data_IF_283405849790
#
_entry.id   IF_283405849790
#
_cell.length_a   1.000
_cell.length_b   1.000
_cell.length_c   1.000
_cell.angle_alpha   90.00
_cell.angle_beta   90.00
_cell.angle_gamma   90.00
#
_symmetry.space_group_name_H-M   'P 1'
#
loop_
_entity.id
_entity.type
_entity.pdbx_description
1 polymer ?
#
# COMPACT_ATOMS: atom_id res chain seq x y z
N UNK A 1 17.77 8.19 -22.80
CA UNK A 1 16.04 7.36 -22.12
C UNK A 1 15.37 8.33 -23.32
N UNK A 2 14.19 7.41 -23.10
CA UNK A 2 13.15 7.73 -24.46
C UNK A 2 12.40 8.80 -24.05
N UNK A 3 12.26 9.66 -24.66
CA UNK A 3 11.74 10.79 -24.01
C UNK A 3 10.35 10.67 -24.74
N UNK A 4 8.96 11.14 -22.94
CA UNK A 4 7.74 10.73 -23.63
C UNK A 4 6.84 11.77 -23.45
N UNK A 5 5.96 11.72 -23.80
CA UNK A 5 5.15 13.27 -23.79
C UNK A 5 3.90 13.11 -22.38
N UNK A 6 3.82 12.09 -22.00
CA UNK A 6 2.53 11.95 -20.88
C UNK A 6 3.27 11.61 -19.49
N UNK A 7 5.11 10.83 -19.58
CA UNK A 7 5.22 10.04 -19.04
C UNK A 7 6.73 11.36 -18.62
N UNK A 8 7.31 10.83 -17.37
CA UNK A 8 8.84 11.66 -16.97
C UNK A 8 9.78 10.43 -16.17
N UNK A 9 10.92 10.11 -16.69
CA UNK A 9 11.93 9.28 -15.86
C UNK A 9 12.52 9.87 -15.14
N UNK A 10 13.04 9.84 -13.89
CA UNK A 10 14.09 10.34 -13.30
C UNK A 10 14.97 9.95 -12.86
N UNK A 11 16.20 10.03 -12.35
CA UNK A 11 17.18 9.35 -11.33
C UNK A 11 17.41 10.40 -10.29
N UNK A 12 16.45 11.15 -9.11
CA UNK A 12 17.13 11.55 -8.38
C UNK A 12 18.57 12.17 -7.71
N UNK A 13 18.95 10.73 -7.50
CA UNK A 13 19.98 10.69 -6.89
C UNK A 13 21.21 9.77 -7.68
N UNK A 14 22.31 10.41 -7.85
CA UNK A 14 23.22 9.67 -8.97
C UNK A 14 23.31 8.55 -8.40
N UNK A 15 24.09 7.15 -8.90
CA UNK A 15 23.90 6.01 -8.33
C UNK A 15 23.05 5.08 -7.43
N UNK A 16 22.03 6.07 -7.12
CA UNK A 16 21.13 4.98 -6.77
C UNK A 16 20.30 4.40 -7.66
N UNK A 17 19.42 2.95 -7.18
CA UNK A 17 18.61 2.06 -7.83
C UNK A 17 17.47 2.17 -7.94
N UNK A 18 17.26 3.35 -7.44
CA UNK A 18 15.88 3.69 -7.85
C UNK A 18 15.62 4.69 -8.52
N UNK A 19 14.61 4.55 -9.49
CA UNK A 19 14.02 5.76 -10.24
C UNK A 19 12.63 6.02 -10.18
N UNK A 20 12.51 7.20 -10.72
CA UNK A 20 10.99 7.57 -9.91
C UNK A 20 10.36 8.12 -11.76
N UNK A 21 9.11 7.25 -12.77
CA UNK A 21 8.39 7.55 -13.11
C UNK A 21 7.44 8.26 -12.90
N UNK A 22 6.86 9.48 -13.61
CA UNK A 22 6.30 10.52 -13.37
C UNK A 22 4.53 10.34 -14.03
N UNK A 23 3.54 10.71 -13.73
CA UNK A 23 2.86 10.54 -14.80
C UNK A 23 2.76 12.68 -15.03
N UNK A 24 3.19 12.83 -16.54
CA UNK A 24 3.62 14.26 -16.43
C UNK A 24 2.58 14.65 -17.25
N UNK A 25 1.27 15.06 -16.90
CA UNK A 25 0.14 15.60 -17.30
C UNK A 25 -0.44 17.01 -16.59
N UNK A 26 0.38 18.05 -15.49
CA UNK A 26 -0.02 18.67 -14.46
C UNK A 26 -1.44 19.52 -15.10
N UNK A 27 -1.44 19.72 -15.69
CA UNK A 27 -2.51 21.24 -16.54
C UNK A 27 -3.92 20.43 -16.60
N UNK A 28 -3.75 19.00 -16.54
CA UNK A 28 -4.61 18.22 -16.61
C UNK A 28 -4.77 16.74 -15.21
N UNK A 29 -4.60 17.77 -14.36
CA UNK A 29 -4.68 16.71 -13.00
C UNK A 29 -4.19 15.39 -13.14
N UNK A 30 -3.38 14.98 -14.62
CA UNK A 30 -2.30 13.69 -14.62
C UNK A 30 -3.25 12.81 -15.45
N UNK A 31 -4.89 13.14 -15.87
CA UNK A 31 -5.38 12.05 -16.68
C UNK A 31 -4.62 11.40 -17.65
N UNK A 32 -5.07 10.14 -18.09
CA UNK A 32 -4.70 8.93 -18.83
C UNK A 32 -5.10 9.23 -20.06
N UNK A 33 -4.11 9.63 -20.89
CA UNK A 33 -3.99 9.68 -22.59
C UNK A 33 -3.59 8.60 -23.75
N UNK A 34 -4.55 8.76 -24.69
CA UNK A 34 -3.95 7.74 -25.94
C UNK A 34 -2.98 7.55 -25.47
N UNK A 35 -1.66 8.63 -25.54
CA UNK A 35 -0.54 8.46 -25.25
C UNK A 35 -0.06 7.73 -24.10
N UNK A 36 -0.45 7.86 -23.10
CA UNK A 36 -0.08 7.51 -21.78
C UNK A 36 -0.18 5.84 -22.12
N UNK A 37 -1.13 5.13 -22.47
CA UNK A 37 -1.32 3.74 -22.50
C UNK A 37 -0.44 3.12 -24.10
N UNK A 38 0.19 4.08 -25.10
CA UNK A 38 0.87 4.16 -25.73
C UNK A 38 2.62 3.79 -24.71
N UNK A 39 2.59 4.81 -23.84
CA UNK A 39 4.03 5.26 -23.48
C UNK A 39 4.05 4.59 -21.81
N UNK A 40 2.86 4.02 -21.33
CA UNK A 40 3.35 3.81 -20.13
C UNK A 40 4.44 1.89 -20.50
N UNK A 41 3.80 0.96 -20.64
CA UNK A 41 4.13 0.03 -21.19
C UNK A 41 5.97 0.39 -21.50
N UNK A 42 5.87 1.00 -22.27
CA UNK A 42 7.12 0.76 -22.65
C UNK A 42 8.19 1.44 -22.05
N UNK A 43 8.39 2.57 -21.19
CA UNK A 43 8.44 3.22 -19.69
C UNK A 43 8.90 2.33 -19.08
N UNK A 44 7.82 1.07 -18.40
CA UNK A 44 7.84 0.17 -17.73
C UNK A 44 8.93 -0.86 -18.25
N UNK A 45 8.74 -1.57 -19.19
CA UNK A 45 9.57 -2.36 -20.19
C UNK A 45 11.18 -2.03 -19.72
N UNK A 46 11.68 -0.55 -20.34
CA UNK A 46 12.41 0.08 -20.39
C UNK A 46 13.33 0.10 -18.84
N UNK A 47 12.40 0.02 -17.71
CA UNK A 47 13.02 0.56 -16.42
C UNK A 47 13.49 -1.40 -15.72
N UNK A 48 12.59 -2.18 -16.42
CA UNK A 48 12.26 -3.89 -16.17
C UNK A 48 13.75 -4.31 -16.44
N UNK A 49 14.56 -3.69 -17.49
CA UNK A 49 15.57 -4.42 -18.90
C UNK A 49 16.75 -3.63 -18.02
N UNK A 50 16.49 -2.77 -17.25
CA UNK A 50 18.06 -1.92 -16.81
C UNK A 50 18.28 -2.43 -15.37
N UNK A 51 19.39 -2.99 -15.44
CA UNK A 51 20.15 -3.72 -14.04
C UNK A 51 20.62 -2.67 -13.32
N UNK A 52 20.57 -1.69 -13.42
CA UNK A 52 20.76 -0.75 -12.64
C UNK A 52 19.63 -0.01 -11.47
N UNK A 53 18.11 -0.49 -12.24
CA UNK A 53 17.26 -0.27 -11.36
C UNK A 53 16.70 -1.26 -10.63
N UNK A 54 16.46 -1.09 -9.37
CA UNK A 54 16.08 -2.37 -8.72
C UNK A 54 14.34 -1.94 -8.08
N UNK A 55 14.08 -0.58 -8.17
CA UNK A 55 12.95 -0.26 -7.38
C UNK A 55 12.59 1.06 -8.44
N UNK A 56 11.26 1.18 -8.64
CA UNK A 56 10.66 1.95 -9.60
C UNK A 56 9.41 2.57 -8.85
N UNK A 57 9.42 4.43 -8.34
CA UNK A 57 8.55 5.25 -7.44
C UNK A 57 7.51 5.47 -8.48
N UNK A 58 6.57 5.17 -8.96
CA UNK A 58 5.26 5.62 -9.68
C UNK A 58 4.46 6.97 -9.27
N UNK A 59 4.90 8.00 -9.52
CA UNK A 59 4.13 9.46 -8.97
C UNK A 59 3.47 10.29 -9.80
N UNK A 60 2.43 11.15 -9.75
CA UNK A 60 1.95 11.77 -10.09
C UNK A 60 2.69 13.41 -10.02
N UNK A 61 2.93 14.46 -11.40
CA UNK A 61 3.46 15.57 -11.42
C UNK A 61 2.84 16.38 -10.93
N UNK A 62 3.09 17.08 -9.50
CA UNK A 62 2.50 18.32 -8.78
C UNK A 62 1.29 17.58 -7.72
N UNK A 63 0.08 18.24 -8.30
CA UNK A 63 -0.90 17.91 -6.61
C UNK A 63 -1.66 16.51 -6.72
N UNK A 64 -2.01 15.95 -7.64
CA UNK A 64 -2.62 14.72 -8.30
C UNK A 64 -1.96 13.60 -8.39
N UNK A 65 -1.95 12.40 -7.74
CA UNK A 65 -1.94 11.25 -8.96
C UNK A 65 -2.23 10.95 -10.11
N UNK A 66 -3.30 11.18 -9.93
CA UNK A 66 -4.00 10.92 -11.47
C UNK A 66 -5.65 10.85 -11.14
N UNK A 67 -6.31 11.50 -12.11
CA UNK A 67 -7.93 12.08 -12.55
C UNK A 67 -8.50 11.06 -13.18
N UNK A 68 -8.07 9.94 -13.63
CA UNK A 68 -8.58 9.09 -14.11
C UNK A 68 -8.40 9.00 -16.09
N UNK A 69 -9.61 8.44 -16.52
CA UNK A 69 -8.97 8.24 -18.15
C UNK A 69 -9.33 9.75 -18.82
N UNK A 70 -8.70 10.13 -19.48
CA UNK A 70 -8.88 11.24 -20.00
C UNK A 70 -10.30 11.43 -21.15
N UNK A 71 -10.86 12.73 -20.77
CA UNK A 71 -12.49 12.39 -21.84
C UNK A 71 -12.28 12.40 -23.31
N UNK A 72 -11.17 12.56 -23.96
CA UNK A 72 -11.33 12.77 -25.11
C UNK A 72 -10.46 10.80 -25.48
N UNK A 73 -9.73 10.13 -24.42
CA UNK A 73 -9.54 9.08 -24.79
C UNK A 73 -11.04 8.13 -24.26
N UNK A 74 -11.70 8.35 -23.83
CA UNK A 74 -13.11 8.01 -23.27
C UNK A 74 -13.90 8.02 -24.26
N UNK A 75 -14.42 9.82 -25.25
CA UNK A 75 -14.88 9.64 -26.18
C UNK A 75 -14.29 8.84 -27.86
N UNK A 76 -13.50 8.24 -27.97
CA UNK A 76 -12.71 7.30 -28.76
C UNK A 76 -13.06 6.29 -28.59
N UNK A 77 -12.93 5.42 -27.64
CA UNK A 77 -13.55 4.22 -27.03
C UNK A 77 -15.26 4.34 -27.38
N UNK A 78 -15.86 5.21 -27.26
CA UNK A 78 -16.95 5.42 -27.53
C UNK A 78 -17.87 5.14 -28.76
N UNK A 79 -16.55 5.86 -29.81
CA UNK A 79 -16.96 6.14 -31.43
C UNK A 79 -16.32 4.63 -31.76
N UNK A 80 -15.60 3.70 -31.19
CA UNK A 80 -15.40 2.74 -32.01
C UNK A 80 -16.24 1.32 -31.96
N UNK A 81 -17.38 1.73 -30.92
CA UNK A 81 -18.59 0.75 -30.59
C UNK A 81 -19.80 1.01 -31.54
N UNK A 82 -19.90 2.27 -32.05
CA UNK A 82 -20.70 2.58 -33.02
C UNK A 82 -20.73 2.38 -34.31
N UNK A 83 -20.02 1.16 -34.66
CA UNK A 83 -20.22 0.69 -36.15
C UNK A 83 -21.69 0.01 -36.30
N UNK A 84 -22.51 -0.15 -37.77
CA UNK A 84 -23.33 -0.91 -37.84
C UNK A 84 -23.37 -2.35 -37.84
N UNK A 85 -21.77 -3.14 -37.90
CA UNK A 85 -21.85 -4.31 -37.82
C UNK A 85 -21.22 -4.87 -36.25
N UNK A 86 -22.19 -5.37 -35.39
CA UNK A 86 -22.13 -5.38 -33.84
C UNK A 86 -21.01 -6.45 -33.69
N UNK A 87 -21.03 -7.27 -34.79
CA UNK A 87 -20.28 -8.35 -34.65
C UNK A 87 -18.17 -7.87 -35.11
N UNK A 88 -18.66 -7.19 -35.73
CA UNK A 88 -17.12 -6.44 -36.09
C UNK A 88 -16.93 -4.97 -34.69
N UNK A 89 -17.56 -4.22 -34.64
CA UNK A 89 -17.63 -3.85 -33.76
C UNK A 89 -17.08 -3.67 -32.23
N UNK A 90 -17.76 -5.16 -32.03
CA UNK A 90 -17.40 -6.28 -30.37
C UNK A 90 -15.91 -6.30 -30.24
N UNK A 91 -15.13 -7.06 -31.79
CA UNK A 91 -14.17 -7.03 -31.70
C UNK A 91 -13.27 -6.20 -31.65
N UNK A 92 -13.03 -5.08 -32.74
CA UNK A 92 -12.45 -3.75 -32.22
C UNK A 92 -12.58 -3.22 -31.03
N UNK A 93 -13.92 -3.18 -30.11
CA UNK A 93 -14.23 -2.94 -28.85
C UNK A 93 -12.75 -3.74 -28.16
N UNK A 94 -12.69 -5.18 -28.09
CA UNK A 94 -12.38 -5.86 -27.22
C UNK A 94 -10.84 -5.81 -27.58
N UNK A 95 -10.48 -5.69 -28.77
CA UNK A 95 -8.76 -5.38 -28.99
C UNK A 95 -8.46 -4.18 -28.15
N UNK A 96 -9.40 -3.19 -28.07
CA UNK A 96 -9.03 -1.72 -27.57
C UNK A 96 -8.74 -1.74 -26.29
N UNK A 97 -9.66 -2.57 -25.28
CA UNK A 97 -9.69 -2.88 -24.39
C UNK A 97 -8.33 -4.02 -23.55
N UNK A 98 -8.27 -4.65 -24.60
CA UNK A 98 -6.78 -5.39 -24.25
C UNK A 98 -6.28 -4.59 -24.24
N UNK A 99 -5.78 -3.47 -25.39
CA UNK A 99 -4.68 -2.10 -25.53
C UNK A 99 -4.55 -1.48 -23.99
N UNK A 100 -5.56 -0.88 -23.82
CA UNK A 100 -5.79 -0.11 -22.46
C UNK A 100 -5.52 -1.35 -21.07
N UNK A 101 -6.01 -2.25 -21.31
CA UNK A 101 -5.44 -3.40 -20.28
C UNK A 101 -3.45 -3.51 -19.83
N UNK A 102 -3.05 -3.05 -21.25
CA UNK A 102 -1.78 -3.72 -21.63
C UNK A 102 -1.10 -2.34 -20.68
N UNK A 103 -1.65 -1.54 -19.99
CA UNK A 103 -0.82 -0.50 -19.00
C UNK A 103 -0.94 -1.27 -17.76
N UNK A 104 -2.21 -1.91 -17.45
CA UNK A 104 -1.86 -2.65 -16.06
C UNK A 104 -0.83 -3.90 -15.95
N UNK A 105 -0.84 -4.86 -17.17
CA UNK A 105 -0.55 -5.81 -17.23
C UNK A 105 0.79 -5.24 -17.15
N UNK A 106 1.73 -3.98 -17.47
CA UNK A 106 2.78 -3.93 -17.67
C UNK A 106 3.32 -3.50 -16.69
N UNK A 107 2.94 -3.69 -15.51
CA UNK A 107 2.86 -2.91 -13.88
C UNK A 107 3.08 -4.64 -13.45
N UNK A 108 2.69 -5.25 -13.85
CA UNK A 108 2.51 -7.12 -13.01
C UNK A 108 3.37 -7.54 -13.55
N UNK A 109 3.70 -7.75 -15.06
CA UNK A 109 4.74 -8.23 -16.11
C UNK A 109 6.31 -7.57 -15.49
N UNK A 110 6.11 -6.27 -15.07
CA UNK A 110 7.30 -5.94 -14.21
C UNK A 110 8.04 -6.59 -12.99
N UNK A 111 9.77 -7.06 -13.43
CA UNK A 111 10.14 -7.70 -12.51
C UNK A 111 10.83 -7.26 -11.20
N UNK A 112 11.03 -5.56 -11.01
CA UNK A 112 11.27 -4.49 -10.30
C UNK A 112 10.38 -3.97 -9.43
N UNK A 113 10.19 -4.04 -8.50
CA UNK A 113 9.06 -3.46 -7.08
C UNK A 113 8.72 -2.01 -7.82
N UNK A 114 7.57 -1.71 -8.22
CA UNK A 114 7.10 -0.93 -8.52
C UNK A 114 6.07 -0.34 -7.69
N UNK A 115 6.69 0.78 -6.99
CA UNK A 115 6.04 1.41 -5.54
C UNK A 115 4.91 3.17 -6.22
N UNK A 116 3.67 2.73 -6.00
CA UNK A 116 2.72 4.09 -5.65
C UNK A 116 2.80 4.74 -4.77
N UNK A 117 3.20 6.04 -5.08
CA UNK A 117 3.19 7.19 -4.16
C UNK A 117 2.35 8.13 -4.56
N UNK A 118 1.05 8.19 -3.78
CA UNK A 118 -0.12 8.65 -4.47
C UNK A 118 -0.52 9.98 -3.62
N UNK A 119 -0.46 11.03 -4.51
CA UNK A 119 -0.66 12.31 -3.59
C UNK A 119 -2.44 12.63 -3.83
N UNK A 120 -2.95 13.13 -3.07
CA UNK A 120 -4.82 13.95 -3.15
C UNK A 120 -5.38 12.97 -3.88
N UNK A 121 -6.05 13.09 -5.08
CA UNK A 121 -6.62 12.85 -6.06
C UNK A 121 -6.21 11.35 -6.94
N UNK A 122 -6.28 10.26 -6.40
CA UNK A 122 -6.74 8.92 -7.26
C UNK A 122 -7.70 8.37 -7.78
N UNK A 123 -8.51 8.59 -9.16
CA UNK A 123 -9.85 8.75 -9.60
C UNK A 123 -9.67 7.87 -10.59
N UNK A 124 -10.80 6.85 -11.09
CA UNK A 124 -11.33 6.19 -12.00
C UNK A 124 -9.82 5.53 -12.45
N UNK A 125 -9.53 5.48 -14.07
CA UNK A 125 -8.16 4.30 -14.29
C UNK A 125 -7.11 4.64 -13.23
N UNK A 126 -6.94 5.73 -12.63
CA UNK A 126 -5.59 6.43 -11.86
C UNK A 126 -5.83 4.98 -11.02
N UNK A 127 -7.10 4.17 -10.88
CA UNK A 127 -7.73 3.08 -9.77
C UNK A 127 -6.46 2.15 -10.46
N UNK A 128 -6.97 1.45 -11.50
CA UNK A 128 -6.31 0.59 -12.26
C UNK A 128 -5.11 0.22 -12.19
N UNK A 129 -4.39 1.52 -12.43
CA UNK A 129 -2.80 1.61 -12.25
C UNK A 129 -2.31 1.40 -11.18
N UNK A 130 -2.39 2.65 -10.24
CA UNK A 130 -1.84 2.40 -9.00
C UNK A 130 -1.74 0.75 -8.34
N UNK A 131 -3.09 0.14 -8.44
CA UNK A 131 -3.78 -1.05 -7.90
C UNK A 131 -3.14 -1.99 -8.05
N UNK A 132 -2.16 -1.96 -9.38
CA UNK A 132 -1.39 -3.61 -10.02
C UNK A 132 0.30 -2.95 -9.42
N UNK A 133 0.79 -2.13 -8.53
CA UNK A 133 1.51 -1.85 -8.14
C UNK A 133 1.89 -2.27 -6.48
N UNK A 134 2.93 -2.76 -6.41
CA UNK A 134 3.54 -3.53 -5.41
C UNK A 134 3.67 -2.90 -3.69
N UNK A 135 3.41 -1.84 -3.79
CA UNK A 135 3.76 -1.11 -2.54
C UNK A 135 2.56 0.62 -2.42
N UNK A 136 1.75 0.89 -1.38
CA UNK A 136 1.03 2.30 -1.81
C UNK A 136 2.08 3.02 -0.52
N UNK A 137 2.19 4.22 -0.49
CA UNK A 137 2.65 5.09 0.57
C UNK A 137 1.35 6.02 0.56
N UNK A 138 0.34 6.54 1.63
CA UNK A 138 -0.51 6.95 1.98
C UNK A 138 0.66 8.79 2.72
N UNK A 139 0.03 9.67 2.39
CA UNK A 139 0.54 10.62 3.44
C UNK A 139 -0.81 11.43 3.64
N UNK A 140 -1.18 11.72 4.82
CA UNK A 140 -2.22 12.68 5.17
C UNK A 140 -2.22 14.38 4.54
N UNK A 141 -3.15 14.98 4.32
CA UNK A 141 -2.54 16.57 3.80
C UNK A 141 -2.51 17.01 4.73
N UNK A 142 -2.83 16.96 5.87
CA UNK A 142 -2.73 17.66 7.29
C UNK A 142 -0.88 17.36 7.66
N UNK A 143 -0.37 16.91 6.65
CA UNK A 143 1.19 16.78 7.36
C UNK A 143 1.90 18.03 7.06
N UNK A 144 2.82 17.65 7.91
CA UNK A 144 3.51 19.49 8.69
C UNK A 144 4.20 19.88 6.96
N UNK A 145 3.93 20.95 6.63
CA UNK A 145 5.21 21.56 5.50
C UNK A 145 6.90 21.36 6.11
N UNK A 146 7.30 21.13 4.97
CA UNK A 146 8.81 21.19 4.84
C UNK A 146 9.39 22.14 6.27
N UNK A 147 8.71 23.07 7.05
CA UNK A 147 9.70 24.25 7.87
C UNK A 147 9.50 23.47 9.10
N UNK A 148 8.20 22.06 9.24
CA UNK A 148 8.05 21.68 10.57
C UNK A 148 9.10 20.63 11.08
N UNK A 149 10.03 20.29 12.07
CA UNK A 149 10.70 19.43 12.52
C UNK A 149 9.75 18.40 12.94
N UNK A 150 9.06 18.74 13.05
CA UNK A 150 7.58 17.29 13.25
C UNK A 150 7.71 15.99 12.25
N UNK A 151 8.55 15.22 12.54
CA UNK A 151 7.94 14.06 11.33
C UNK A 151 6.56 12.99 11.74
N UNK A 152 5.83 12.11 10.88
CA UNK A 152 4.77 11.88 11.31
C UNK A 152 5.37 10.14 11.72
N UNK A 153 4.16 9.41 12.65
CA UNK A 153 4.31 8.06 12.72
C UNK A 153 4.63 7.00 12.02
N UNK A 154 4.92 6.20 11.28
CA UNK A 154 4.72 5.58 10.30
C UNK A 154 4.07 4.13 10.53
N UNK A 155 3.13 3.39 9.64
CA UNK A 155 2.45 2.52 10.13
C UNK A 155 2.71 1.83 8.76
N UNK A 156 3.37 0.36 8.47
CA UNK A 156 3.23 -0.50 7.51
C UNK A 156 2.55 -1.38 7.50
N UNK A 157 1.38 -1.78 6.53
CA UNK A 157 0.11 -2.02 6.42
C UNK A 157 -0.25 -3.45 5.48
N UNK A 158 0.01 -4.85 5.98
CA UNK A 158 -0.21 -5.84 5.18
C UNK A 158 -1.97 -6.21 4.96
N UNK A 159 -2.67 -5.98 3.77
CA UNK A 159 -4.25 -6.23 3.53
C UNK A 159 -4.18 -7.70 4.37
N UNK A 160 -5.51 -8.01 4.08
CA UNK A 160 -5.60 -9.23 4.47
C UNK A 160 -6.67 -10.22 3.62
N UNK A 161 -7.23 -11.28 3.42
CA UNK A 161 -7.56 -12.18 2.48
C UNK A 161 -7.03 -13.34 2.19
N UNK A 162 -6.99 -14.33 3.42
CA UNK A 162 -6.24 -15.52 4.00
C UNK A 162 -4.91 -16.04 3.31
N UNK A 163 -4.45 -15.00 2.71
CA UNK A 163 -3.05 -14.87 1.57
C UNK A 163 -3.41 -15.60 0.09
N UNK A 164 -4.64 -15.74 -0.03
CA UNK A 164 -4.90 -16.01 -1.23
C UNK A 164 -5.92 -14.89 -2.47
N UNK A 165 -6.41 -13.85 -1.18
CA UNK A 165 -7.08 -13.15 -2.22
C UNK A 165 -6.65 -11.60 -1.91
N UNK A 166 -7.24 -10.42 -2.64
CA UNK A 166 -6.82 -9.14 -2.57
C UNK A 166 -5.69 -8.85 -2.73
N UNK A 167 -5.72 -7.26 -2.48
CA UNK A 167 -4.11 -7.18 -3.00
C UNK A 167 -4.52 -5.59 -1.87
N UNK A 168 -2.89 -4.26 -1.85
CA UNK A 168 -3.35 -3.30 -1.27
C UNK A 168 -4.14 -2.44 -2.14
N UNK A 169 -5.14 -2.78 -2.78
CA UNK A 169 -5.65 -1.80 -4.07
C UNK A 169 -7.13 -1.92 -3.70
N UNK A 170 -7.92 -3.04 -3.60
CA UNK A 170 -9.47 -2.82 -3.48
C UNK A 170 -10.29 -1.75 -2.46
N UNK A 171 -10.88 -1.39 -2.94
CA UNK A 171 -11.48 0.22 -2.61
C UNK A 171 -11.59 -0.09 -1.11
N UNK A 172 -11.70 -1.19 -0.49
CA UNK A 172 -12.03 -1.46 1.11
C UNK A 172 -11.31 -1.41 1.43
N UNK A 173 -9.80 -1.50 1.09
CA UNK A 173 -8.67 -1.72 1.91
C UNK A 173 -7.58 -0.30 1.04
N UNK A 174 -8.07 0.40 0.74
CA UNK A 174 -7.64 1.96 0.31
C UNK A 174 -8.20 2.71 0.99
N UNK A 175 -9.43 2.71 1.61
CA UNK A 175 -9.94 3.59 2.25
C UNK A 175 -9.97 3.45 3.01
N UNK A 176 -9.52 2.31 3.58
CA UNK A 176 -9.78 1.75 5.78
C UNK A 176 -7.99 2.20 5.48
N UNK A 177 -7.04 2.15 4.27
CA UNK A 177 -5.88 3.02 4.84
C UNK A 177 -5.45 4.27 4.91
N UNK A 178 -6.66 5.12 3.94
CA UNK A 178 -6.51 6.49 3.65
C UNK A 178 -7.16 7.17 4.96
N UNK A 179 -8.43 6.60 5.32
CA UNK A 179 -9.43 7.08 7.11
C UNK A 179 -8.04 7.06 7.76
N UNK A 180 -7.57 5.76 7.92
CA UNK A 180 -6.44 5.81 9.22
C UNK A 180 -5.49 6.87 8.94
N UNK A 181 -5.03 6.78 7.40
CA UNK A 181 -3.86 7.64 7.47
C UNK A 181 -4.00 9.25 7.74
N UNK A 182 -5.46 9.81 7.32
CA UNK A 182 -5.89 11.00 7.83
C UNK A 182 -6.52 11.29 9.69
N UNK A 183 -7.24 10.38 10.07
CA UNK A 183 -7.76 10.41 11.08
C UNK A 183 -6.71 10.40 12.54
N UNK A 184 -5.81 9.52 12.47
CA UNK A 184 -4.42 8.80 13.07
C UNK A 184 -3.51 9.82 12.52
N UNK A 185 -3.54 10.70 11.62
CA UNK A 185 -2.19 11.22 11.36
C UNK A 185 -0.87 10.51 11.19
N UNK A 186 -0.86 9.80 10.81
CA UNK A 186 0.11 8.93 10.36
C UNK A 186 0.29 8.62 9.00
N UNK A 187 1.55 8.19 8.77
CA UNK A 187 1.82 7.79 7.19
C UNK A 187 1.68 6.24 7.06
N UNK A 188 1.02 5.91 6.22
CA UNK A 188 0.90 4.42 5.74
C UNK A 188 1.60 3.84 5.00
N UNK A 189 2.34 2.55 4.95
CA UNK A 189 2.96 2.07 3.52
C UNK A 189 1.55 0.78 3.42
N UNK A 190 0.92 0.75 2.20
CA UNK A 190 0.51 -0.81 2.24
C UNK A 190 0.96 -1.69 1.58
N UNK A 191 1.06 -2.57 1.84
CA UNK A 191 1.86 -3.83 1.13
C UNK A 191 1.50 -4.95 0.64
N UNK A 192 1.39 -4.96 -1.45
CA UNK A 192 1.12 -5.78 -1.87
C UNK A 192 1.61 -7.38 -1.90
N UNK A 193 1.56 -8.27 -1.05
CA UNK A 193 2.55 -9.51 -1.06
C UNK A 193 1.91 -10.52 -1.89
N UNK A 194 3.22 -10.95 -2.33
CA UNK A 194 2.54 -12.36 -3.48
C UNK A 194 1.50 -12.98 -2.43
N UNK A 195 0.67 -13.67 -3.49
CA UNK A 195 -0.76 -14.62 -2.83
C UNK A 195 0.16 -16.03 -3.28
N UNK A 196 -0.67 -17.01 -2.02
CA UNK A 196 -0.84 -18.66 -2.22
C UNK A 196 -1.20 -18.96 -3.14
N UNK A 197 -1.70 -20.29 -3.70
CA UNK A 197 -0.79 -21.24 -4.57
C UNK A 197 0.05 -20.57 -5.76
N UNK A 198 0.32 -19.91 -6.11
CA UNK A 198 1.45 -19.29 -7.25
C UNK A 198 2.47 -19.41 -6.29
N UNK A 199 2.51 -19.11 -5.29
CA UNK A 199 3.36 -18.30 -4.07
C UNK A 199 3.10 -18.78 -3.12
N UNK A 200 3.25 -20.29 -2.31
CA UNK A 200 2.92 -20.68 -1.13
C UNK A 200 4.10 -20.07 0.19
N UNK A 201 3.22 -19.79 0.64
CA UNK A 201 4.29 -19.40 2.43
C UNK A 201 5.22 -20.53 2.53
N UNK A 202 6.49 -19.55 2.67
CA UNK A 202 6.34 -18.29 3.27
C UNK A 202 6.78 -17.21 2.58
N UNK A 203 6.42 -17.42 1.38
CA UNK A 203 6.95 -15.53 -0.17
C UNK A 203 6.26 -14.63 0.84
N UNK A 204 4.99 -14.46 1.16
CA UNK A 204 4.41 -13.42 1.75
C UNK A 204 5.12 -12.99 3.01
N UNK A 205 5.50 -13.49 3.93
CA UNK A 205 6.84 -13.41 4.97
C UNK A 205 8.19 -12.69 4.76
N UNK A 206 8.45 -13.09 2.78
CA UNK A 206 9.41 -12.50 2.19
C UNK A 206 9.99 -11.26 1.97
N UNK A 207 8.53 -11.39 1.50
CA UNK A 207 8.33 -9.66 0.75
C UNK A 207 8.00 -9.10 1.86
N UNK A 208 7.27 -9.24 3.04
CA UNK A 208 7.17 -8.01 4.08
C UNK A 208 8.63 -7.77 4.43
N UNK A 209 9.87 -8.56 4.84
CA UNK A 209 10.94 -8.38 5.45
C UNK A 209 11.50 -7.71 4.21
N UNK A 210 10.99 -7.97 2.73
CA UNK A 210 12.03 -7.18 1.67
C UNK A 210 11.64 -5.88 1.48
N UNK A 211 10.44 -5.61 1.89
CA UNK A 211 9.49 -4.43 1.86
C UNK A 211 9.89 -3.84 3.15
N UNK A 212 10.50 -4.03 4.26
CA UNK A 212 11.09 -3.43 5.62
C UNK A 212 12.18 -2.93 4.95
N UNK A 213 13.08 -4.00 4.53
CA UNK A 213 14.63 -3.46 4.44
C UNK A 213 14.43 -2.47 3.28
N UNK A 214 13.19 -2.59 2.19
CA UNK A 214 13.68 -1.76 1.01
C UNK A 214 12.81 0.16 2.07
N UNK A 215 11.88 0.05 2.77
CA UNK A 215 11.69 1.36 3.97
C UNK A 215 12.88 1.61 4.17
N UNK A 216 13.63 0.97 5.01
CA UNK A 216 15.17 1.38 5.87
C UNK A 216 16.09 1.58 4.75
N UNK A 217 15.97 1.42 3.52
CA UNK A 217 17.08 1.64 2.46
C UNK A 217 16.55 2.77 1.71
N UNK A 218 15.24 3.37 1.46
CA UNK A 218 14.75 3.41 0.43
C UNK A 218 15.03 5.14 0.62
N UNK A 219 15.08 5.85 -0.17
CA UNK A 219 15.30 7.82 -0.76
C UNK A 219 13.86 7.92 -1.04
N UNK A 220 12.43 7.70 -0.78
CA UNK A 220 11.52 7.76 -1.28
C UNK A 220 11.56 9.13 -0.02
N UNK A 221 10.90 10.28 -1.05
CA UNK A 221 10.73 11.52 -1.04
C UNK A 221 9.84 11.94 0.43
N UNK A 222 8.93 11.03 0.16
CA UNK A 222 7.80 11.11 1.48
C UNK A 222 8.22 10.93 2.31
N UNK A 223 8.63 9.52 2.39
CA UNK A 223 9.40 8.62 3.73
C UNK A 223 10.44 9.46 4.24
N UNK A 224 11.32 10.18 3.60
CA UNK A 224 12.54 10.76 3.98
C UNK A 224 11.84 12.05 4.46
N UNK A 225 11.21 13.14 4.15
CA UNK A 225 10.73 13.99 4.12
C UNK A 225 10.12 14.17 5.81
N UNK A 226 8.62 12.96 5.71
CA UNK A 226 7.76 13.05 6.56
C UNK A 226 7.91 11.80 7.56
N UNK A 227 8.51 11.07 7.22
CA UNK A 227 8.27 9.54 8.05
C UNK A 227 9.55 9.73 9.45
N UNK A 228 9.04 9.23 10.76
CA UNK A 228 9.48 9.58 12.05
C UNK A 228 9.68 7.41 11.58
N UNK A 229 11.13 7.33 11.47
CA UNK A 229 11.04 5.98 11.74
C UNK A 229 11.52 5.28 13.01
N UNK A 230 11.45 6.01 13.97
CA UNK A 230 11.82 5.89 15.24
C UNK A 230 10.49 5.66 15.99
N UNK A 231 9.59 5.94 15.07
CA UNK A 231 8.10 5.69 15.55
C UNK A 231 7.18 5.18 14.45
N UNK A 232 7.37 3.40 14.42
CA UNK A 232 7.61 3.28 13.25
C UNK A 232 6.21 1.85 14.21
N UNK A 233 5.30 1.41 13.40
CA UNK A 233 3.82 0.33 13.83
C UNK A 233 3.84 -0.54 12.42
N UNK A 234 3.49 -1.85 12.74
CA UNK A 234 3.23 -2.89 11.48
C UNK A 234 1.42 -3.41 11.91
N UNK A 235 1.32 -2.92 10.87
CA UNK A 235 -0.46 -3.60 11.17
C UNK A 235 -1.18 -4.49 9.80
N UNK A 236 -2.05 -5.25 10.32
CA UNK A 236 -2.93 -6.27 9.58
C UNK A 236 -4.65 -6.14 10.08
N UNK A 237 -5.05 -6.60 9.21
CA UNK A 237 -6.67 -6.45 9.23
C UNK A 237 -7.38 -8.32 9.36
N UNK A 238 -6.37 -9.24 8.96
CA UNK A 238 -7.50 -10.52 9.32
C UNK A 238 -6.59 -11.44 9.70
N UNK A 239 -4.79 -11.45 10.07
CA UNK A 239 -4.80 -12.05 10.99
C UNK A 239 -4.56 -11.69 12.42
N UNK A 240 -4.41 -11.84 13.80
CA UNK A 240 -4.56 -10.66 15.05
C UNK A 240 -3.51 -9.79 14.35
N UNK A 241 -4.73 -8.27 14.61
CA UNK A 241 -3.94 -7.38 14.75
C UNK A 241 -3.14 -7.13 15.72
N UNK A 242 -1.61 -7.20 14.75
CA UNK A 242 -0.70 -6.91 15.49
C UNK A 242 0.57 -5.82 15.31
N UNK A 243 0.01 -4.59 15.77
CA UNK A 243 1.19 -3.21 15.92
C UNK A 243 2.66 -3.84 16.60
N UNK A 244 3.26 -4.18 15.32
CA UNK A 244 4.87 -4.61 16.26
C UNK A 244 5.87 -3.07 16.03
N UNK A 245 7.07 -3.75 16.27
CA UNK A 245 8.19 -2.83 15.59
C UNK A 245 9.12 -3.57 15.27
N UNK A 246 10.84 -3.25 14.79
CA UNK A 246 11.71 -4.26 13.76
C UNK A 246 11.27 -5.60 13.39
N UNK A 247 11.50 -5.61 12.14
CA UNK A 247 11.11 -7.70 11.52
C UNK A 247 12.28 -8.56 11.21
N UNK A 248 13.41 -8.06 10.98
CA UNK A 248 14.16 -9.07 10.85
C UNK A 248 14.91 -10.08 11.63
N UNK A 249 15.11 -9.89 13.18
CA UNK A 249 15.62 -11.23 13.68
C UNK A 249 14.12 -11.98 14.21
N UNK A 250 13.02 -11.41 14.00
CA UNK A 250 12.24 -11.79 14.91
C UNK A 250 11.07 -12.57 13.68
N UNK A 251 11.01 -12.53 12.26
CA UNK A 251 10.71 -13.95 10.79
C UNK A 251 10.93 -15.03 11.26
N UNK A 252 12.56 -14.88 11.20
CA UNK A 252 13.83 -16.10 10.92
C UNK A 252 13.54 -16.55 12.72
N UNK A 253 13.09 -16.46 13.53
CA UNK A 253 13.38 -17.36 15.08
C UNK A 253 12.21 -17.87 15.10
N UNK A 254 12.63 -19.44 14.63
CA UNK A 254 12.17 -20.82 14.85
C UNK A 254 10.64 -21.42 15.82
N UNK A 255 11.50 -20.34 16.84
CA UNK A 255 10.34 -21.16 18.49
C UNK A 255 9.34 -19.56 18.54
N UNK A 256 8.21 -20.11 18.54
CA UNK A 256 6.99 -18.88 19.37
C UNK A 256 7.70 -18.59 20.93
N UNK A 257 8.23 -18.81 21.70
CA UNK A 257 8.90 -18.70 22.76
C UNK A 257 9.95 -17.58 22.80
N UNK A 258 10.83 -18.12 21.51
CA UNK A 258 11.87 -16.77 21.67
C UNK A 258 11.56 -15.63 20.86
N UNK A 259 10.44 -15.54 19.81
CA UNK A 259 9.88 -14.63 19.41
C UNK A 259 9.50 -14.17 20.62
N UNK A 260 8.06 -14.19 21.34
CA UNK A 260 7.70 -12.88 22.97
C UNK A 260 8.90 -12.61 23.80
N UNK A 261 9.35 -13.40 24.01
CA UNK A 261 10.70 -13.03 24.77
C UNK A 261 11.60 -11.99 23.77
N UNK A 262 11.93 -12.17 22.87
CA UNK A 262 12.14 -11.01 21.87
C UNK A 262 11.43 -9.48 21.83
N UNK A 263 9.97 -9.87 21.52
CA UNK A 263 9.21 -8.54 22.00
C UNK A 263 9.11 -7.94 23.06
N UNK A 264 9.32 -8.48 24.21
CA UNK A 264 9.76 -8.02 25.59
C UNK A 264 10.86 -7.64 25.64
N UNK A 265 11.96 -8.11 25.76
CA UNK A 265 13.25 -7.19 26.27
C UNK A 265 13.56 -6.25 24.60
N UNK A 266 12.84 -6.28 23.84
CA UNK A 266 12.92 -4.86 22.79
C UNK A 266 11.90 -3.58 23.07
N UNK A 267 10.88 -4.17 24.87
CA UNK A 267 9.75 -3.10 25.16
C UNK A 267 8.93 -3.28 24.17
N UNK A 268 8.68 -4.07 23.13
CA UNK A 268 7.51 -3.70 22.09
C UNK A 268 5.82 -3.93 22.91
N UNK A 269 4.83 -3.40 22.20
CA UNK A 269 3.63 -3.24 22.57
C UNK A 269 2.81 -3.90 21.72
N UNK A 270 1.54 -4.42 21.92
CA UNK A 270 1.06 -5.29 21.19
C UNK A 270 -0.13 -4.71 21.30
N UNK A 271 -0.80 -4.03 20.10
CA UNK A 271 -2.53 -3.87 20.22
C UNK A 271 -3.34 -5.00 19.22
N UNK A 272 -4.45 -5.51 19.59
CA UNK A 272 -5.15 -6.27 19.53
C UNK A 272 -6.47 -6.03 19.43
N UNK A 273 -7.26 -5.80 18.38
CA UNK A 273 -8.59 -5.15 18.19
C UNK A 273 -9.46 -6.26 17.42
N UNK A 274 -10.69 -6.65 17.77
CA UNK A 274 -11.57 -7.47 17.42
C UNK A 274 -13.01 -7.42 18.06
N UNK A 275 -13.62 -8.43 17.61
CA UNK A 275 -14.72 -8.58 18.09
C UNK A 275 -15.51 -10.28 18.92
N UNK A 276 -16.18 -10.44 19.29
CA UNK A 276 -16.67 -11.88 19.86
C UNK A 276 -17.58 -12.95 18.62
N UNK A 277 -18.00 -12.22 17.64
CA UNK A 277 -18.75 -12.41 16.43
C UNK A 277 -17.68 -12.90 15.51
N UNK A 278 -16.62 -12.89 15.59
CA UNK A 278 -15.35 -13.60 14.86
C UNK A 278 -15.41 -14.98 14.99
N UNK A 279 -15.09 -15.61 14.59
CA UNK A 279 -14.71 -17.14 14.60
C UNK A 279 -13.45 -17.30 15.08
N UNK A 280 -12.45 -16.75 15.05
CA UNK A 280 -11.37 -16.86 15.00
C UNK A 280 -10.90 -16.13 16.68
N UNK A 281 -11.42 -15.61 17.34
CA UNK A 281 -11.50 -14.57 19.10
C UNK A 281 -10.84 -15.44 19.52
N UNK A 282 -11.21 -16.79 20.23
CA UNK A 282 -10.95 -17.62 21.10
C UNK A 282 -9.15 -17.51 20.78
N UNK A 283 -8.48 -17.94 19.53
CA UNK A 283 -7.38 -18.19 19.31
C UNK A 283 -6.74 -16.81 19.72
N UNK A 284 -7.44 -15.46 19.69
CA UNK A 284 -6.66 -14.29 19.61
C UNK A 284 -6.89 -13.85 21.14
N UNK A 285 -8.04 -14.44 22.18
CA UNK A 285 -8.14 -14.09 23.12
C UNK A 285 -6.71 -15.35 24.04
N UNK A 286 -6.49 -16.20 23.54
CA UNK A 286 -5.72 -17.52 23.86
C UNK A 286 -3.90 -16.76 23.53
N UNK A 287 -3.31 -16.08 22.49
CA UNK A 287 -2.14 -15.42 21.66
C UNK A 287 -2.35 -14.01 22.83
N UNK A 288 -3.13 -13.31 22.92
CA UNK A 288 -2.98 -12.00 24.24
C UNK A 288 -2.77 -13.12 25.58
N UNK A 289 -3.42 -13.88 26.11
CA UNK A 289 -3.25 -14.47 27.30
C UNK A 289 -1.65 -14.83 27.52
N UNK A 290 -1.43 -15.40 26.32
CA UNK A 290 0.08 -15.93 26.04
C UNK A 290 1.40 -14.66 26.29
N UNK A 291 0.85 -13.80 25.37
CA UNK A 291 1.80 -12.37 25.30
C UNK A 291 1.96 -12.08 26.90
N UNK A 292 0.77 -11.72 27.43
CA UNK A 292 0.96 -11.22 28.86
C UNK A 292 1.64 -11.96 29.88
N UNK A 293 1.45 -13.16 29.97
CA UNK A 293 2.22 -14.58 30.96
C UNK A 293 3.31 -14.51 30.86
N UNK A 294 4.30 -14.09 29.26
CA UNK A 294 5.09 -13.59 28.84
C UNK A 294 5.91 -12.11 29.19
N UNK A 295 4.89 -11.54 29.49
CA UNK A 295 5.22 -10.04 30.14
C UNK A 295 5.42 -8.83 28.95
N UNK A 296 4.86 -9.26 28.12
CA UNK A 296 4.60 -8.53 26.73
C UNK A 296 3.41 -7.53 27.14
N UNK A 297 3.70 -6.20 26.93
CA UNK A 297 2.67 -5.20 27.05
C UNK A 297 1.59 -5.39 26.18
N UNK A 298 0.38 -5.79 25.85
CA UNK A 298 -0.77 -5.72 25.31
C UNK A 298 -1.99 -5.02 26.03
N UNK A 299 -2.09 -4.42 24.99
CA UNK A 299 -3.42 -3.22 24.98
C UNK A 299 -4.76 -4.14 23.73
N UNK A 300 -5.79 -4.26 24.15
CA UNK A 300 -6.70 -5.15 23.72
C UNK A 300 -8.25 -4.53 23.38
N UNK A 301 -8.89 -4.45 22.58
CA UNK A 301 -10.25 -4.14 22.50
C UNK A 301 -11.12 -5.14 21.87
N UNK A 302 -12.05 -6.02 22.70
CA UNK A 302 -12.81 -6.83 22.04
C UNK A 302 -14.01 -6.60 22.19
N UNK A 303 -14.97 -6.02 21.17
CA UNK A 303 -16.31 -5.83 21.29
C UNK A 303 -17.18 -6.70 21.27
N UNK A 304 -18.58 -6.47 22.10
CA UNK A 304 -19.32 -7.65 22.06
C UNK A 304 -20.28 -7.60 20.30
N UNK A 305 -20.58 -8.78 19.93
CA UNK A 305 -21.33 -8.42 18.49
C UNK A 305 -20.42 -8.88 16.88
N UNK A 306 -20.16 -8.32 16.42
CA UNK A 306 -19.44 -8.37 15.38
C UNK A 306 -19.58 -9.42 14.56
N UNK A 307 -19.02 -9.31 13.36
CA UNK A 307 -18.03 -10.51 12.79
C UNK A 307 -17.04 -10.36 12.06
N UNK A 308 -15.85 -11.04 11.89
CA UNK A 308 -14.88 -11.32 10.89
C UNK A 308 -15.02 -10.28 10.12
N UNK A 309 -13.65 -9.50 9.98
CA UNK A 309 -13.43 -7.67 9.02
C UNK A 309 -15.03 -6.85 9.32
N UNK A 310 -15.66 -6.89 9.83
CA UNK A 310 -16.45 -5.58 10.31
C UNK A 310 -15.58 -4.20 10.27
N UNK A 311 -15.12 -4.22 10.69
CA UNK A 311 -14.22 -2.81 11.12
C UNK A 311 -13.72 -2.32 9.48
N UNK A 312 -13.35 -3.19 8.31
CA UNK A 312 -13.77 -2.73 6.94
C UNK A 312 -14.87 -1.92 6.48
N UNK A 313 -15.83 -2.24 7.00
CA UNK A 313 -17.40 -2.06 6.77
C UNK A 313 -18.15 -1.24 7.60
N UNK A 314 -18.09 -1.09 8.56
CA UNK A 314 -18.61 -0.32 9.72
C UNK A 314 -18.23 0.72 9.89
N UNK A 315 -18.30 2.16 9.45
CA UNK A 315 -17.79 3.54 9.92
C UNK A 315 -17.72 3.84 11.18
N UNK A 316 -18.81 3.72 12.03
CA UNK A 316 -18.69 3.95 13.14
C UNK A 316 -17.79 2.98 13.90
N UNK A 317 -17.48 1.74 14.06
CA UNK A 317 -16.57 0.80 14.76
C UNK A 317 -15.07 1.10 14.13
N UNK A 318 -14.98 1.43 13.00
CA UNK A 318 -13.44 2.47 12.45
C UNK A 318 -13.34 3.77 13.26
N UNK A 319 -14.21 4.61 13.14
CA UNK A 319 -13.68 5.37 13.83
C UNK A 319 -13.85 5.47 15.35
N UNK A 320 -14.11 4.11 16.41
CA UNK A 320 -13.56 3.89 17.44
C UNK A 320 -12.33 3.34 17.24
N UNK A 321 -12.02 2.57 16.36
CA UNK A 321 -10.96 1.89 16.11
C UNK A 321 -9.70 3.33 16.04
N UNK A 322 -9.89 3.87 15.26
CA UNK A 322 -9.12 5.33 15.11
C UNK A 322 -8.41 5.83 16.34
N UNK A 323 -9.66 6.16 17.35
CA UNK A 323 -9.26 6.64 18.34
C UNK A 323 -8.32 5.94 19.82
N UNK A 324 -8.60 4.63 19.38
CA UNK A 324 -7.44 3.80 19.96
C UNK A 324 -6.21 2.91 19.62
N UNK A 325 -6.45 3.56 18.14
CA UNK A 325 -5.23 3.29 17.70
C UNK A 325 -4.18 4.77 17.87
N UNK A 326 -4.77 5.85 17.52
CA UNK A 326 -3.88 7.21 18.34
C UNK A 326 -3.60 6.99 19.66
N UNK A 327 -4.87 6.65 20.72
CA UNK A 327 -4.57 6.58 21.56
C UNK A 327 -3.31 4.93 22.43
N UNK A 328 -3.06 4.29 21.33
CA UNK A 328 -2.08 3.15 21.47
C UNK A 328 -0.45 3.73 21.01
N UNK A 329 -0.49 4.74 19.98
CA UNK A 329 0.56 5.64 19.24
C UNK A 329 0.63 6.61 20.08
N UNK A 330 0.13 6.89 21.63
CA UNK A 330 0.55 7.92 22.46
C UNK A 330 1.88 7.43 23.24
N UNK A 331 3.02 7.78 23.15
CA UNK A 331 3.82 7.96 24.31
C UNK A 331 3.48 7.85 25.58
N UNK A 332 4.49 7.05 25.96
CA UNK A 332 4.36 6.54 27.71
C UNK A 332 4.26 7.68 28.70
N UNK A 333 3.66 8.42 29.10
CA UNK A 333 3.95 8.88 30.49
C UNK A 333 4.85 7.55 31.42
N UNK A 334 5.95 7.66 31.28
CA UNK A 334 6.72 6.63 31.98
C UNK A 334 6.32 7.73 33.75
N UNK A 335 5.36 7.09 34.82
CA UNK A 335 4.93 7.38 35.85
C UNK A 335 5.74 6.67 36.63
#
# INVERSE_FOLDING_TARGET
MEKFKTLEILQKTPNSRVFHLYLNRPSHRNALSCNFFSEFPKALASLDQNPNVNVVVLSGVRNHFCDGIDLGTLGSISKNSDSDDRKCGGEKLQRHIKYLQGAVIAIELCRKSVIASIQRACIGSGIDIFTACDIRIFLPKQAPDNTSPSKLPLIVYFHGGGFILYSASPTVFHDFCANIAIDVNAIIVSVDYRLALEHRLPAAYDDAVETLHLIKTNQDEWLTKYADFSDTYYGTNTAPTIFWWDPEDLIRTKTEVGVLEKIRLLGWRVLVIDCKGDPLIDRQIELIKMMEEKGVVVVSQLDEGGHHGVDLQDLSRVKAMHVVLKNFMLPFLVV
#
